data_IF_200625997304
#
_entry.id   IF_200625997304
#
_cell.length_a   1.000
_cell.length_b   1.000
_cell.length_c   1.000
_cell.angle_alpha   90.00
_cell.angle_beta   90.00
_cell.angle_gamma   90.00
#
_symmetry.space_group_name_H-M   'P 1'
#
loop_
_entity.id
_entity.type
_entity.pdbx_description
1 polymer ?
#
# COMPACT_ATOMS: atom_id res chain seq x y z
N UNK A 1 25.63 7.17 -2.91
CA UNK A 1 25.68 7.88 -1.36
C UNK A 1 24.35 7.24 -0.65
N UNK A 2 24.36 6.59 0.10
CA UNK A 2 23.67 5.89 1.09
C UNK A 2 22.46 7.60 0.95
N UNK A 3 20.90 7.48 0.90
CA UNK A 3 20.27 8.30 1.26
C UNK A 3 19.78 8.73 2.81
N UNK A 4 20.17 9.36 3.37
CA UNK A 4 20.26 9.42 5.23
C UNK A 4 18.59 9.40 5.20
N UNK A 5 18.44 7.97 6.28
CA UNK A 5 17.14 7.52 6.77
C UNK A 5 16.89 8.41 8.16
N UNK A 6 16.17 8.62 8.24
CA UNK A 6 15.34 9.06 9.54
C UNK A 6 14.55 8.23 10.07
N UNK A 7 15.71 7.61 11.35
CA UNK A 7 14.48 6.46 11.83
C UNK A 7 13.01 6.66 12.82
N UNK A 8 12.78 5.91 13.12
CA UNK A 8 11.36 6.18 13.76
C UNK A 8 11.67 6.55 14.95
N UNK A 9 11.45 7.75 15.78
CA UNK A 9 11.85 8.32 17.10
C UNK A 9 12.64 8.72 17.56
N UNK A 10 13.90 8.76 16.43
CA UNK A 10 15.08 9.73 16.52
C UNK A 10 15.12 10.98 15.85
N UNK A 11 15.05 11.60 17.25
CA UNK A 11 15.36 13.20 17.22
C UNK A 11 16.58 13.75 16.24
N UNK A 12 16.92 14.72 15.33
CA UNK A 12 17.39 15.55 15.00
C UNK A 12 17.38 16.56 15.38
N UNK A 13 18.54 17.00 15.64
CA UNK A 13 18.13 18.81 16.01
C UNK A 13 18.98 19.60 14.78
N UNK A 14 18.71 20.99 14.87
CA UNK A 14 18.78 21.76 13.52
C UNK A 14 18.25 23.00 13.50
N UNK A 15 18.02 23.62 12.21
CA UNK A 15 17.69 24.84 12.40
C UNK A 15 15.99 24.60 11.20
N UNK A 16 15.01 25.21 11.38
CA UNK A 16 14.09 25.22 10.71
C UNK A 16 14.24 26.79 10.04
N UNK A 17 14.15 26.74 8.36
CA UNK A 17 14.27 28.07 7.69
C UNK A 17 13.01 28.26 6.35
N UNK A 18 12.51 29.77 7.22
CA UNK A 18 11.20 29.91 6.19
C UNK A 18 11.95 31.41 5.11
N UNK A 19 12.29 30.53 3.78
CA UNK A 19 13.13 31.58 3.39
C UNK A 19 12.45 32.59 2.45
N UNK A 20 10.71 32.59 3.52
CA UNK A 20 9.95 33.95 2.90
C UNK A 20 10.74 35.96 2.93
N UNK A 21 11.74 35.55 4.45
CA UNK A 21 12.35 36.64 4.88
C UNK A 21 14.18 36.50 4.97
N UNK A 22 14.88 36.56 3.98
CA UNK A 22 16.42 36.62 4.34
C UNK A 22 16.54 37.03 5.60
N UNK A 23 16.02 37.94 6.03
CA UNK A 23 16.23 38.30 7.23
C UNK A 23 15.60 38.08 8.41
N UNK A 24 14.38 37.34 8.53
CA UNK A 24 14.23 36.58 9.77
C UNK A 24 14.85 35.25 10.30
N UNK A 25 15.36 35.21 11.87
CA UNK A 25 16.31 33.98 12.09
C UNK A 25 15.63 32.87 12.25
N UNK A 26 16.18 31.78 11.52
CA UNK A 26 16.43 30.29 11.84
C UNK A 26 15.84 29.89 13.11
N UNK A 27 14.96 28.94 13.06
CA UNK A 27 14.14 28.60 14.29
C UNK A 27 15.00 27.35 14.60
N UNK A 28 15.36 27.40 15.91
CA UNK A 28 16.40 25.90 16.41
C UNK A 28 14.88 25.28 16.62
N UNK A 29 15.24 23.39 16.54
CA UNK A 29 13.93 22.79 17.24
C UNK A 29 14.75 20.97 16.22
N UNK A 30 13.65 20.23 16.58
CA UNK A 30 14.06 18.61 16.13
C UNK A 30 12.90 18.56 15.44
N UNK A 31 13.42 17.42 14.68
CA UNK A 31 12.77 16.81 13.50
C UNK A 31 12.91 15.02 13.73
N UNK A 32 11.89 14.58 13.58
CA UNK A 32 11.99 12.84 13.51
C UNK A 32 10.89 12.57 12.90
N UNK A 33 10.79 10.98 12.62
CA UNK A 33 9.44 10.24 12.52
C UNK A 33 8.98 9.84 13.07
N UNK A 34 7.52 9.78 12.98
CA UNK A 34 6.38 9.17 13.78
C UNK A 34 6.43 7.83 12.62
N UNK A 35 6.35 6.50 13.50
CA UNK A 35 6.04 5.64 12.34
C UNK A 35 4.38 5.50 11.70
N UNK A 36 3.41 6.69 12.28
CA UNK A 36 1.84 6.24 11.52
C UNK A 36 1.55 7.97 11.45
N UNK A 37 1.90 8.87 11.93
CA UNK A 37 2.09 10.04 11.50
C UNK A 37 2.58 10.71 10.66
N UNK A 38 4.07 10.50 10.29
CA UNK A 38 5.15 10.73 9.56
C UNK A 38 6.22 11.70 10.04
N UNK A 39 6.38 12.84 9.22
CA UNK A 39 7.36 13.69 9.65
C UNK A 39 6.78 14.54 10.50
N UNK A 40 7.29 14.40 12.02
CA UNK A 40 7.32 15.37 13.19
C UNK A 40 8.75 16.17 13.03
N UNK A 41 8.01 17.83 13.73
CA UNK A 41 8.69 18.66 13.65
C UNK A 41 8.38 19.28 15.56
N UNK A 42 9.71 19.57 16.46
CA UNK A 42 9.54 19.63 17.99
C UNK A 42 9.89 21.20 17.64
N UNK A 43 9.78 22.76 17.77
CA UNK A 43 10.21 23.73 18.22
C UNK A 43 10.01 24.48 19.47
N UNK A 44 10.90 24.62 20.38
CA UNK A 44 10.55 25.41 21.51
C UNK A 44 10.50 26.22 21.61
N UNK A 45 9.72 27.22 22.63
CA UNK A 45 9.55 28.67 22.37
C UNK A 45 8.75 29.29 23.82
N UNK A 46 9.30 30.64 23.88
CA UNK A 46 8.72 31.13 25.48
C UNK A 46 7.73 31.83 25.53
N UNK A 47 6.37 31.88 25.66
CA UNK A 47 5.34 32.52 25.06
C UNK A 47 5.03 34.19 25.42
N UNK A 48 6.18 34.50 26.72
CA UNK A 48 6.25 35.69 26.61
C UNK A 48 7.60 36.69 26.46
N UNK A 49 7.84 37.58 26.16
CA UNK A 49 9.17 38.76 26.30
C UNK A 49 10.15 38.56 25.98
N UNK A 50 10.88 37.66 24.87
CA UNK A 50 11.36 37.38 23.85
C UNK A 50 11.64 37.31 22.45
N UNK A 51 12.34 38.65 21.89
CA UNK A 51 12.49 38.52 20.14
C UNK A 51 13.12 37.34 20.09
N UNK A 52 13.83 36.77 19.84
CA UNK A 52 14.08 35.33 19.72
C UNK A 52 13.09 34.64 19.44
N UNK A 53 12.25 34.52 20.20
CA UNK A 53 10.83 33.36 20.05
C UNK A 53 9.81 34.42 19.28
N UNK A 54 9.85 35.00 18.73
CA UNK A 54 8.42 35.87 18.05
C UNK A 54 8.24 35.06 17.05
N UNK A 55 9.14 34.80 16.06
CA UNK A 55 8.15 33.63 14.89
C UNK A 55 7.69 32.46 15.46
N UNK A 56 8.55 31.73 15.88
CA UNK A 56 7.64 30.37 16.71
C UNK A 56 6.35 31.04 17.06
N UNK A 57 6.55 32.35 18.37
CA UNK A 57 4.92 32.15 18.72
C UNK A 57 4.26 32.81 18.01
N UNK A 58 4.59 33.64 16.63
CA UNK A 58 3.51 33.43 15.80
C UNK A 58 2.94 32.62 15.38
N UNK A 59 3.80 31.87 14.85
CA UNK A 59 3.25 30.44 14.39
C UNK A 59 1.90 29.62 14.90
N UNK A 60 2.75 29.07 16.05
CA UNK A 60 1.82 28.96 17.17
C UNK A 60 0.46 29.39 17.87
N UNK A 61 0.77 30.32 17.86
CA UNK A 61 0.12 31.40 18.57
C UNK A 61 -1.36 31.91 17.58
N UNK A 62 -1.03 31.99 16.12
CA UNK A 62 -2.02 32.20 15.23
C UNK A 62 -2.44 31.04 14.80
N UNK A 63 -1.76 29.57 14.80
CA UNK A 63 -1.79 28.25 14.20
C UNK A 63 -1.95 28.41 12.83
N UNK A 64 -0.92 29.26 12.40
CA UNK A 64 -0.82 29.47 11.00
C UNK A 64 0.78 29.14 10.69
N UNK A 65 1.14 28.37 11.10
CA UNK A 65 2.75 27.56 10.36
C UNK A 65 3.00 27.95 9.18
N UNK A 66 4.48 28.47 8.74
CA UNK A 66 4.19 28.05 6.93
C UNK A 66 4.35 26.99 6.73
N UNK A 67 3.40 27.09 5.09
CA UNK A 67 3.23 25.69 4.25
C UNK A 67 3.92 24.94 4.47
N UNK A 68 5.41 25.21 3.58
CA UNK A 68 6.86 24.65 3.61
C UNK A 68 7.62 25.36 4.52
N UNK A 69 9.16 24.07 4.69
CA UNK A 69 10.08 24.94 5.65
C UNK A 69 11.04 23.63 4.94
N UNK A 70 12.39 24.23 5.30
CA UNK A 70 13.62 23.83 5.27
C UNK A 70 14.11 23.16 6.29
N UNK A 71 14.42 22.31 6.47
CA UNK A 71 14.96 21.66 7.85
C UNK A 71 17.00 21.18 7.26
N UNK A 72 17.82 21.88 8.39
CA UNK A 72 19.33 21.72 8.16
C UNK A 72 19.47 21.12 9.59
N UNK A 73 20.28 20.34 9.72
CA UNK A 73 21.58 19.69 10.64
C UNK A 73 22.86 19.32 9.77
N UNK A 74 23.91 18.86 10.57
CA UNK A 74 24.97 18.96 10.13
C UNK A 74 25.11 18.14 9.06
N UNK A 75 24.34 16.78 9.24
CA UNK A 75 24.86 15.53 8.00
C UNK A 75 23.08 15.43 7.31
N UNK A 76 22.20 16.64 7.74
CA UNK A 76 21.01 16.08 7.06
C UNK A 76 20.20 17.63 6.42
N UNK A 77 19.73 17.04 5.51
CA UNK A 77 18.94 18.30 4.77
C UNK A 77 17.44 17.64 4.46
N UNK A 78 16.24 18.12 4.72
CA UNK A 78 15.04 17.91 4.68
C UNK A 78 14.12 19.12 4.42
N UNK A 79 13.56 18.89 2.85
CA UNK A 79 12.61 19.64 2.55
C UNK A 79 10.97 19.31 2.96
N UNK A 80 10.32 19.93 3.84
CA UNK A 80 8.95 19.88 4.39
C UNK A 80 7.69 20.57 3.77
N UNK A 81 6.89 20.06 3.69
CA UNK A 81 5.65 20.35 2.92
C UNK A 81 4.32 20.19 3.40
N UNK A 82 3.69 21.11 3.22
CA UNK A 82 2.36 20.88 4.04
C UNK A 82 2.06 20.82 5.27
N UNK A 83 2.74 21.34 6.01
CA UNK A 83 3.80 21.61 7.37
C UNK A 83 2.15 22.26 7.97
N UNK A 84 1.19 21.71 9.02
CA UNK A 84 0.17 22.01 9.76
C UNK A 84 0.30 21.77 11.34
N UNK A 85 -0.02 22.72 11.97
CA UNK A 85 0.50 22.75 14.12
C UNK A 85 -0.59 21.33 14.03
N UNK A 86 0.51 20.01 15.26
CA UNK A 86 -0.35 19.00 14.99
C UNK A 86 -0.33 19.43 16.83
N UNK A 87 0.09 19.38 17.53
CA UNK A 87 -0.35 19.85 19.35
C UNK A 87 0.63 21.40 19.29
N UNK A 88 0.35 21.95 20.67
CA UNK A 88 0.39 22.98 20.93
C UNK A 88 0.90 22.37 23.11
N UNK A 89 1.78 22.59 23.22
CA UNK A 89 2.18 22.16 24.17
C UNK A 89 2.58 23.05 25.22
N UNK A 90 1.74 23.92 26.63
CA UNK A 90 2.19 25.03 26.76
C UNK A 90 2.70 24.88 28.31
N UNK A 91 3.77 25.02 28.94
CA UNK A 91 4.55 24.88 29.42
C UNK A 91 4.84 26.16 31.21
N UNK A 92 4.79 25.94 31.99
CA UNK A 92 5.19 27.25 32.77
C UNK A 92 6.24 28.26 32.77
N UNK A 93 7.11 27.38 31.75
CA UNK A 93 8.29 28.63 31.11
C UNK A 93 8.75 28.31 29.65
N UNK A 94 8.57 27.34 29.41
CA UNK A 94 8.55 26.77 27.97
C UNK A 94 7.40 26.39 27.18
N UNK A 95 6.75 26.78 26.12
CA UNK A 95 5.82 26.00 25.43
C UNK A 95 6.73 25.06 23.97
N UNK A 96 5.96 24.23 23.69
CA UNK A 96 6.70 23.41 22.33
C UNK A 96 5.35 23.14 21.93
N UNK A 97 5.69 23.69 20.58
CA UNK A 97 4.68 23.85 19.17
C UNK A 97 5.10 22.65 18.30
N UNK A 98 4.63 21.73 18.10
CA UNK A 98 4.57 20.72 16.85
C UNK A 98 3.66 20.86 16.01
N UNK A 99 5.17 20.75 14.78
CA UNK A 99 4.20 20.53 13.53
C UNK A 99 3.82 19.07 12.85
N UNK A 100 3.37 19.13 12.15
CA UNK A 100 3.52 17.99 11.01
C UNK A 100 3.57 18.08 9.39
N UNK A 101 4.95 17.69 8.64
CA UNK A 101 4.50 17.87 7.17
C UNK A 101 3.78 16.88 6.86
N UNK A 102 3.29 17.08 5.69
CA UNK A 102 2.31 15.80 4.58
C UNK A 102 3.52 14.97 3.94
N UNK A 103 4.27 16.10 3.16
CA UNK A 103 5.76 15.38 2.51
C UNK A 103 7.05 16.12 2.80
N UNK A 104 7.58 15.26 2.83
CA UNK A 104 9.34 15.55 3.64
C UNK A 104 10.32 14.82 2.45
N UNK A 105 10.81 15.76 1.51
CA UNK A 105 11.53 15.28 0.64
C UNK A 105 13.39 15.04 1.38
N UNK A 106 13.63 13.79 1.31
CA UNK A 106 15.54 14.12 2.19
C UNK A 106 15.96 14.46 1.39
N UNK A 107 16.22 15.68 0.77
CA UNK A 107 16.95 16.77 0.14
C UNK A 107 16.78 18.02 0.22
N UNK A 108 17.69 18.90 0.17
CA UNK A 108 17.19 19.87 0.22
C UNK A 108 17.09 21.11 -1.31
N UNK A 109 16.05 21.65 -1.41
CA UNK A 109 14.84 22.17 -2.41
C UNK A 109 15.61 23.31 -2.75
N UNK A 110 15.88 23.66 -3.93
CA UNK A 110 16.67 24.87 -4.88
C UNK A 110 15.18 25.35 -5.31
N UNK A 111 15.16 27.11 -5.09
CA UNK A 111 13.85 27.80 -5.77
C UNK A 111 13.31 28.41 -4.45
N UNK A 112 12.14 28.83 -4.70
CA UNK A 112 11.77 29.60 -3.72
C UNK A 112 11.17 28.25 -2.37
N UNK A 113 11.08 28.68 -1.51
CA UNK A 113 10.62 27.89 -0.23
C UNK A 113 9.11 27.42 -0.51
N UNK A 114 8.20 28.75 -0.46
CA UNK A 114 6.65 28.77 -0.38
C UNK A 114 6.02 27.92 -1.68
N UNK A 115 6.89 27.52 -2.52
CA UNK A 115 6.30 26.67 -3.77
C UNK A 115 5.70 25.52 -3.35
N UNK A 116 4.63 24.85 -3.81
CA UNK A 116 4.32 23.36 -3.48
C UNK A 116 4.93 22.32 -4.31
N UNK A 117 5.21 21.42 -3.47
CA UNK A 117 5.64 20.35 -4.11
C UNK A 117 4.69 19.26 -4.88
N UNK A 118 4.88 20.05 -6.22
CA UNK A 118 4.58 19.31 -7.85
C UNK A 118 5.66 18.11 -8.66
N UNK A 119 5.55 17.26 -8.79
CA UNK A 119 6.21 16.53 -9.41
C UNK A 119 5.70 15.64 -10.78
N UNK A 120 6.53 15.47 -12.12
CA UNK A 120 6.02 15.13 -12.74
C UNK A 120 6.33 13.12 -13.05
N UNK A 121 7.16 12.82 -12.20
CA UNK A 121 7.24 11.44 -11.90
C UNK A 121 7.37 11.15 -10.55
N UNK A 122 6.17 10.19 -9.96
CA UNK A 122 6.64 9.24 -9.02
C UNK A 122 6.81 7.76 -9.09
N UNK A 123 7.93 7.36 -8.48
CA UNK A 123 8.11 5.96 -8.40
C UNK A 123 7.39 5.43 -7.06
N UNK A 124 6.61 4.51 -6.91
CA UNK A 124 6.78 3.47 -5.61
C UNK A 124 7.04 2.21 -5.64
N UNK A 125 7.85 1.75 -4.99
CA UNK A 125 8.16 0.42 -3.98
C UNK A 125 7.12 -0.07 -3.10
N UNK A 126 6.36 -1.38 -3.81
CA UNK A 126 5.18 -1.80 -3.22
C UNK A 126 5.81 -3.31 -2.88
N UNK A 127 5.75 -3.96 -1.72
CA UNK A 127 5.43 -5.14 -1.24
C UNK A 127 5.15 -6.16 -1.99
N UNK A 128 5.79 -7.12 -2.23
CA UNK A 128 5.24 -8.10 -3.36
C UNK A 128 5.61 -8.14 -4.56
N UNK A 129 5.75 -7.00 -5.06
CA UNK A 129 5.62 -6.64 -6.43
C UNK A 129 7.02 -6.97 -7.63
N UNK A 130 8.30 -7.19 -6.91
CA UNK A 130 9.20 -7.77 -7.39
C UNK A 130 8.52 -9.32 -7.70
N UNK A 131 8.57 -9.98 -6.15
CA UNK A 131 7.96 -11.71 -6.32
C UNK A 131 7.08 -11.93 -7.92
N UNK A 132 5.80 -10.91 -7.31
CA UNK A 132 4.83 -11.61 -8.02
C UNK A 132 5.22 -11.09 -10.05
N UNK A 133 5.92 -9.82 -10.24
CA UNK A 133 6.24 -9.75 -11.68
C UNK A 133 7.00 -10.63 -12.06
N UNK A 134 8.22 -11.00 -11.17
CA UNK A 134 9.19 -12.06 -11.89
C UNK A 134 10.51 -11.16 -12.45
N UNK A 135 10.00 -9.50 -12.69
CA UNK A 135 10.88 -8.84 -13.18
C UNK A 135 12.14 -9.12 -12.55
N UNK A 136 13.72 -8.76 -13.40
CA UNK A 136 14.92 -8.61 -13.12
C UNK A 136 15.49 -7.85 -13.87
N UNK A 137 16.41 -6.60 -13.14
CA UNK A 137 16.82 -6.08 -14.36
C UNK A 137 18.31 -6.76 -14.28
N UNK A 138 19.19 -7.94 -13.79
CA UNK A 138 19.97 -9.00 -13.77
C UNK A 138 19.90 -10.46 -14.34
N UNK A 139 20.25 -10.37 -15.71
CA UNK A 139 20.36 -11.67 -16.17
C UNK A 139 22.13 -12.28 -15.82
N UNK A 140 22.47 -13.54 -15.88
CA UNK A 140 23.46 -13.71 -15.09
C UNK A 140 23.99 -15.44 -15.31
N UNK A 141 25.36 -15.77 -16.25
CA UNK A 141 25.66 -16.92 -17.04
C UNK A 141 26.70 -17.62 -16.05
N UNK A 142 26.80 -19.15 -15.90
CA UNK A 142 27.90 -19.39 -15.13
C UNK A 142 28.55 -20.65 -16.02
N UNK A 143 30.04 -19.72 -16.18
CA UNK A 143 30.90 -20.74 -17.25
C UNK A 143 32.01 -21.77 -16.42
N UNK A 144 31.68 -22.75 -16.34
CA UNK A 144 32.76 -23.28 -15.57
C UNK A 144 34.12 -24.20 -16.59
N UNK A 145 35.59 -23.75 -16.21
CA UNK A 145 36.75 -24.40 -17.04
C UNK A 145 36.35 -25.75 -16.85
N UNK A 146 37.20 -26.60 -17.98
CA UNK A 146 36.42 -28.02 -18.77
C UNK A 146 38.56 -28.06 -18.24
N UNK A 147 39.09 -27.44 -17.52
CA UNK A 147 40.24 -27.88 -17.55
C UNK A 147 40.77 -28.42 -15.91
N UNK A 148 41.18 -30.12 -16.05
CA UNK A 148 40.47 -30.74 -14.54
C UNK A 148 41.80 -30.46 -13.26
N UNK A 149 42.25 -29.64 -13.89
CA UNK A 149 43.53 -29.09 -12.22
C UNK A 149 43.16 -27.88 -12.05
N UNK A 150 42.34 -26.58 -12.49
CA UNK A 150 41.77 -25.64 -12.27
C UNK A 150 40.47 -25.34 -12.03
N UNK A 151 39.80 -26.01 -10.72
CA UNK A 151 38.07 -25.43 -10.87
C UNK A 151 37.81 -24.12 -10.38
N UNK A 152 38.18 -23.75 -12.08
CA UNK A 152 37.40 -21.98 -11.86
C UNK A 152 36.15 -21.44 -12.45
N UNK A 153 35.46 -20.96 -11.75
CA UNK A 153 33.99 -20.72 -12.10
C UNK A 153 33.75 -18.96 -12.20
N UNK A 154 33.92 -19.03 -13.89
CA UNK A 154 33.46 -17.64 -14.20
C UNK A 154 31.94 -17.27 -14.03
N UNK A 155 31.32 -16.30 -13.63
CA UNK A 155 30.11 -15.52 -13.53
C UNK A 155 30.06 -14.45 -14.45
N UNK A 156 29.24 -14.50 -15.36
CA UNK A 156 28.99 -13.16 -15.91
C UNK A 156 27.46 -12.59 -15.89
N UNK A 157 27.76 -11.35 -15.54
CA UNK A 157 26.42 -10.48 -15.49
C UNK A 157 26.13 -9.72 -15.82
N UNK A 158 24.82 -9.55 -17.13
CA UNK A 158 24.33 -8.31 -17.64
C UNK A 158 23.06 -7.80 -16.50
N UNK A 159 23.41 -6.57 -16.51
CA UNK A 159 22.65 -5.68 -15.80
C UNK A 159 22.04 -4.72 -16.97
N UNK A 160 20.55 -4.46 -16.78
CA UNK A 160 19.94 -3.25 -17.54
C UNK A 160 17.94 -3.42 -17.21
N UNK A 161 17.77 -2.31 -16.59
CA UNK A 161 16.63 -2.23 -16.46
C UNK A 161 15.47 -2.39 -17.64
N UNK A 162 15.09 -3.08 -16.97
CA UNK A 162 13.72 -3.56 -18.00
C UNK A 162 12.31 -2.83 -17.62
N UNK A 163 11.90 -2.55 -18.99
CA UNK A 163 10.53 -2.09 -19.21
C UNK A 163 9.54 -2.86 -19.05
N UNK A 164 8.83 -3.16 -18.15
CA UNK A 164 7.83 -4.25 -17.97
C UNK A 164 6.34 -3.67 -18.65
N UNK A 165 4.68 -3.17 -18.20
CA UNK A 165 3.76 -3.03 -18.90
C UNK A 165 3.62 -1.70 -18.86
N UNK A 166 3.15 -0.56 -19.35
CA UNK A 166 3.00 0.48 -19.36
C UNK A 166 1.35 0.63 -19.80
N UNK A 167 0.55 1.49 -19.53
CA UNK A 167 -0.73 1.42 -19.59
C UNK A 167 -1.59 3.32 -18.96
N UNK A 168 -2.83 3.53 -19.58
CA UNK A 168 -3.00 4.94 -18.89
C UNK A 168 -4.01 4.65 -17.96
N UNK A 169 -3.98 5.38 -16.77
CA UNK A 169 -4.46 5.74 -16.04
C UNK A 169 -5.06 6.58 -15.21
N UNK A 170 -6.15 6.94 -15.74
CA UNK A 170 -6.63 8.59 -16.16
C UNK A 170 -5.69 9.30 -17.07
N UNK A 171 -5.54 10.33 -16.53
CA UNK A 171 -4.62 11.41 -16.88
C UNK A 171 -2.74 10.83 -16.61
N UNK A 172 -2.88 9.83 -16.22
CA UNK A 172 -1.52 9.06 -15.88
C UNK A 172 -1.14 8.51 -16.48
N UNK A 173 0.34 8.00 -16.86
CA UNK A 173 0.33 6.82 -17.65
C UNK A 173 1.96 6.51 -16.65
N UNK A 174 1.07 5.14 -16.28
CA UNK A 174 1.56 4.18 -15.41
C UNK A 174 2.92 2.99 -16.01
N UNK A 175 3.75 2.77 -15.50
CA UNK A 175 4.60 1.61 -15.83
C UNK A 175 5.04 0.93 -14.46
N UNK A 176 5.13 -0.40 -15.24
CA UNK A 176 6.12 -1.26 -13.55
C UNK A 176 7.67 -1.10 -14.75
N UNK A 177 8.60 -1.30 -14.08
CA UNK A 177 10.29 -0.81 -14.74
C UNK A 177 10.75 -1.72 -13.33
N UNK A 178 11.76 -1.80 -14.14
CA UNK A 178 12.96 -2.17 -12.81
C UNK A 178 14.63 -1.35 -12.55
N UNK A 179 14.55 -0.61 -11.11
CA UNK A 179 15.89 -0.15 -11.11
C UNK A 179 17.05 -1.24 -10.65
N UNK A 180 18.02 -0.88 -10.65
CA UNK A 180 19.30 -1.18 -10.72
C UNK A 180 20.02 -0.30 -10.14
N UNK A 181 21.16 -0.51 -9.25
CA UNK A 181 21.90 -0.51 -8.27
C UNK A 181 23.04 -0.83 -7.84
N UNK A 182 24.02 -0.04 -7.40
CA UNK A 182 24.93 -0.84 -6.30
C UNK A 182 24.39 -0.62 -5.30
N UNK A 183 24.56 -1.55 -4.59
CA UNK A 183 23.95 -1.64 -3.26
C UNK A 183 25.34 -1.27 -2.13
N UNK A 184 25.41 0.05 -1.32
CA UNK A 184 26.57 0.06 -1.00
C UNK A 184 26.90 -0.78 0.21
N UNK A 185 26.16 -2.28 0.42
CA UNK A 185 27.06 -2.73 1.57
C UNK A 185 28.12 -2.80 1.85
N UNK A 186 28.90 -2.59 2.25
CA UNK A 186 30.41 -2.54 2.69
C UNK A 186 30.85 -3.79 2.67
N UNK A 187 30.88 -5.01 1.73
CA UNK A 187 31.94 -6.17 1.58
C UNK A 187 32.63 -6.50 0.59
N UNK A 188 33.42 -6.72 0.40
CA UNK A 188 33.84 -7.48 -0.84
C UNK A 188 33.12 -8.16 -1.35
N UNK A 189 32.86 -7.80 -2.92
CA UNK A 189 31.62 -8.67 -3.89
C UNK A 189 31.01 -7.23 -4.47
N UNK A 190 30.78 -7.96 -5.75
CA UNK A 190 29.21 -7.35 -6.84
C UNK A 190 28.05 -7.86 -6.10
N UNK A 191 27.75 -6.66 -5.28
CA UNK A 191 26.21 -6.53 -4.72
C UNK A 191 25.06 -5.66 -5.17
N UNK A 192 24.48 -6.18 -6.30
CA UNK A 192 23.55 -5.25 -7.52
C UNK A 192 22.18 -5.27 -6.49
N UNK A 193 21.62 -4.17 -6.32
CA UNK A 193 20.48 -4.29 -6.06
C UNK A 193 19.66 -4.11 -7.31
N UNK A 194 18.54 -5.04 -7.00
CA UNK A 194 17.60 -5.18 -8.26
C UNK A 194 16.24 -4.97 -7.92
N UNK A 195 15.48 -3.77 -8.17
CA UNK A 195 13.75 -3.35 -7.48
C UNK A 195 13.02 -3.30 -8.48
N UNK A 196 11.51 -3.95 -8.54
CA UNK A 196 10.75 -3.54 -9.49
C UNK A 196 10.22 -2.39 -9.08
N UNK A 197 9.47 -1.51 -9.56
CA UNK A 197 9.42 0.29 -9.01
C UNK A 197 7.59 -0.19 -9.93
N UNK A 198 6.58 0.70 -8.93
CA UNK A 198 5.60 1.38 -9.96
C UNK A 198 5.75 3.01 -10.57
N UNK A 199 6.26 3.44 -11.25
CA UNK A 199 5.89 4.40 -11.72
C UNK A 199 4.76 5.50 -12.55
N UNK A 200 4.39 6.36 -12.16
CA UNK A 200 3.40 7.39 -12.86
C UNK A 200 4.24 8.53 -13.16
N UNK A 201 3.91 8.87 -14.16
CA UNK A 201 4.23 9.87 -15.38
C UNK A 201 2.95 11.09 -15.56
N UNK A 202 2.91 12.47 -15.23
CA UNK A 202 1.77 13.43 -15.64
C UNK A 202 2.51 13.74 -16.84
N UNK A 203 1.71 14.82 -18.19
CA UNK A 203 2.19 15.48 -19.02
C UNK A 203 2.82 16.96 -17.74
N UNK A 204 2.02 17.26 -16.96
CA UNK A 204 2.19 18.39 -16.21
C UNK A 204 2.85 17.93 -14.78
N UNK A 205 3.16 18.70 -14.07
CA UNK A 205 3.64 18.48 -12.72
C UNK A 205 2.41 18.64 -11.98
N UNK A 206 2.25 17.47 -11.01
CA UNK A 206 0.93 17.01 -9.87
C UNK A 206 1.47 17.14 -8.81
N UNK A 207 0.31 17.47 -7.79
CA UNK A 207 0.69 17.13 -6.53
C UNK A 207 1.00 15.46 -5.97
N UNK A 208 1.76 15.40 -5.15
CA UNK A 208 2.20 13.82 -4.59
C UNK A 208 1.03 12.77 -4.41
N UNK A 209 0.42 13.35 -3.49
CA UNK A 209 -1.32 12.81 -3.34
C UNK A 209 -2.25 12.42 -4.54
N UNK A 210 -2.26 13.07 -6.22
CA UNK A 210 -2.46 12.88 -6.90
C UNK A 210 -1.85 11.12 -7.75
N UNK A 211 -0.99 11.00 -7.72
CA UNK A 211 -0.18 10.12 -8.20
C UNK A 211 -0.48 9.24 -7.11
N UNK A 212 -0.06 9.11 -5.72
CA UNK A 212 -0.36 7.96 -4.87
C UNK A 212 -2.09 7.81 -4.88
N UNK A 213 -2.96 8.72 -5.54
CA UNK A 213 -4.26 8.09 -5.71
C UNK A 213 -4.11 6.78 -6.75
N UNK A 214 -3.10 7.77 -7.84
CA UNK A 214 -3.17 6.21 -8.87
C UNK A 214 -2.59 5.48 -8.51
N UNK A 215 -1.62 5.38 -7.86
CA UNK A 215 -0.37 3.87 -7.32
C UNK A 215 -1.81 2.99 -6.36
N UNK A 216 -2.44 3.72 -5.77
CA UNK A 216 -2.96 2.95 -4.75
C UNK A 216 -4.37 1.90 -5.76
N UNK A 217 -4.50 2.62 -6.85
CA UNK A 217 -5.65 1.69 -7.57
C UNK A 217 -5.05 0.47 -7.94
N UNK A 218 -3.95 0.55 -7.92
CA UNK A 218 -2.91 -0.57 -8.79
C UNK A 218 -2.40 -1.37 -7.61
N UNK A 219 -2.16 -0.90 -6.25
CA UNK A 219 -1.81 -1.89 -4.73
C UNK A 219 -2.79 -2.42 -4.57
N UNK A 220 -3.62 -1.96 -4.55
CA UNK A 220 -5.03 -2.72 -3.89
C UNK A 220 -5.44 -3.66 -5.21
N UNK A 221 -5.43 -3.86 -6.25
CA UNK A 221 -5.10 -4.88 -7.31
C UNK A 221 -4.46 -5.91 -6.85
N UNK A 222 -3.14 -5.62 -6.57
CA UNK A 222 -2.00 -6.36 -6.27
C UNK A 222 -2.34 -7.07 -5.07
N UNK A 223 -2.73 -6.20 -3.90
CA UNK A 223 -3.31 -7.09 -2.84
C UNK A 223 -4.46 -8.03 -2.62
N UNK A 224 -5.16 -8.04 -3.67
CA UNK A 224 -6.50 -8.73 -3.96
C UNK A 224 -5.68 -10.14 -5.15
N UNK A 225 -4.82 -9.88 -5.75
CA UNK A 225 -4.50 -10.71 -6.31
C UNK A 225 -3.35 -11.50 -5.50
N UNK A 226 -2.38 -11.24 -4.81
CA UNK A 226 -1.66 -11.98 -3.81
C UNK A 226 -2.53 -12.55 -3.09
N UNK A 227 -3.66 -11.71 -2.22
CA UNK A 227 -4.09 -12.44 -1.02
C UNK A 227 -3.64 -12.03 0.26
N UNK A 228 -2.65 -11.00 -0.11
CA UNK A 228 -2.11 -10.63 1.52
C UNK A 228 -1.69 -9.39 1.25
N UNK A 229 -1.23 -8.37 2.05
CA UNK A 229 -1.50 -7.08 2.25
C UNK A 229 -0.44 -6.79 0.94
N UNK A 230 -0.64 -5.86 0.53
CA UNK A 230 0.66 -4.76 -0.19
C UNK A 230 0.78 -3.80 0.46
N UNK A 231 1.99 -3.05 0.61
CA UNK A 231 2.27 -2.17 1.47
C UNK A 231 3.17 -1.19 0.73
N UNK A 232 3.09 0.20 0.57
CA UNK A 232 4.10 0.99 0.16
C UNK A 232 5.18 1.29 0.85
N UNK A 233 6.68 0.19 0.40
CA UNK A 233 7.58 0.25 1.44
C UNK A 233 8.40 1.43 0.93
N UNK A 234 8.72 2.36 -0.43
CA UNK A 234 9.18 3.35 -0.41
C UNK A 234 9.16 4.36 -1.41
N UNK A 235 9.14 5.49 -1.58
CA UNK A 235 8.66 6.67 -2.82
C UNK A 235 9.47 7.18 -2.83
N UNK A 236 10.24 7.10 -4.14
CA UNK A 236 11.22 8.63 -4.87
C UNK A 236 10.23 9.09 -6.06
N UNK A 237 11.00 10.39 -5.92
CA UNK A 237 10.45 11.64 -7.20
C UNK A 237 11.76 11.99 -7.71
N UNK A 238 11.59 12.23 -9.16
CA UNK A 238 12.65 12.94 -10.58
C UNK A 238 12.01 14.26 -10.49
N UNK A 239 12.75 15.03 -9.80
CA UNK A 239 12.69 16.62 -9.99
C UNK A 239 13.72 17.32 -10.54
N UNK A 240 13.95 18.58 -11.30
CA UNK A 240 15.05 19.12 -11.72
C UNK A 240 15.63 20.06 -10.15
N UNK A 241 14.55 20.55 -9.07
CA UNK A 241 14.31 20.87 -7.96
C UNK A 241 15.09 20.28 -6.97
N UNK A 242 15.65 19.58 -7.06
CA UNK A 242 16.54 18.50 -6.20
C UNK A 242 17.82 18.29 -7.21
N UNK A 243 17.97 18.61 -7.62
CA UNK A 243 19.37 18.14 -8.81
C UNK A 243 20.65 17.78 -8.05
N UNK A 244 21.37 17.22 -8.86
CA UNK A 244 22.81 17.29 -7.72
C UNK A 244 23.98 18.26 -8.76
N UNK A 245 24.56 18.77 -8.35
CA UNK A 245 25.28 20.00 -8.54
C UNK A 245 26.34 19.53 -8.61
N UNK A 246 27.41 19.73 -9.70
CA UNK A 246 29.02 19.31 -9.24
C UNK A 246 29.63 20.25 -8.32
N UNK A 247 30.72 20.59 -8.29
CA UNK A 247 31.57 21.23 -7.54
C UNK A 247 31.86 22.79 -7.94
N UNK A 248 31.62 22.72 -9.17
CA UNK A 248 31.51 23.94 -10.08
C UNK A 248 29.80 24.68 -10.52
N UNK A 249 28.97 23.80 -9.42
CA UNK A 249 27.70 24.54 -9.27
C UNK A 249 26.66 24.18 -10.97
N UNK A 250 27.69 23.22 -11.74
CA UNK A 250 26.84 23.10 -12.69
C UNK A 250 25.71 21.65 -12.54
N UNK A 251 24.29 21.76 -12.75
CA UNK A 251 23.38 20.97 -12.50
C UNK A 251 23.47 19.74 -13.50
N UNK A 252 23.79 18.58 -12.83
CA UNK A 252 23.89 17.27 -13.96
C UNK A 252 22.54 16.70 -13.71
N UNK A 253 21.15 17.03 -13.75
CA UNK A 253 20.31 16.56 -14.18
C UNK A 253 19.70 16.15 -12.88
N UNK A 254 18.09 15.78 -12.50
CA UNK A 254 17.74 15.15 -11.75
C UNK A 254 17.91 13.66 -11.14
N UNK A 255 18.44 13.21 -10.22
CA UNK A 255 18.52 11.82 -9.42
C UNK A 255 16.94 11.34 -8.67
N UNK A 256 17.30 10.07 -8.60
CA UNK A 256 16.10 9.83 -7.96
C UNK A 256 16.00 10.25 -6.22
N UNK A 257 15.37 11.10 -5.84
CA UNK A 257 15.01 11.51 -4.55
C UNK A 257 13.97 11.01 -3.33
N UNK A 258 14.51 10.26 -2.37
CA UNK A 258 13.32 9.57 -1.19
C UNK A 258 12.47 10.70 -0.90
N UNK A 259 11.35 10.46 -1.12
CA UNK A 259 9.92 10.81 -0.01
C UNK A 259 9.98 10.34 1.13
N UNK A 260 8.82 11.02 2.27
CA UNK A 260 8.36 10.26 2.98
C UNK A 260 7.16 11.19 3.11
N UNK A 261 5.93 10.29 2.94
CA UNK A 261 4.67 10.65 2.68
C UNK A 261 3.66 10.21 3.59
N UNK A 262 3.02 11.31 4.58
CA UNK A 262 2.26 11.09 6.22
C UNK A 262 1.20 9.98 5.60
N UNK A 263 0.77 10.02 4.43
CA UNK A 263 -0.40 8.80 3.93
C UNK A 263 0.23 7.97 3.55
N UNK A 264 1.08 7.19 3.59
CA UNK A 264 1.83 6.09 3.60
C UNK A 264 2.94 5.74 4.23
N UNK A 265 3.11 6.81 5.20
CA UNK A 265 4.09 6.55 6.24
C UNK A 265 4.36 5.26 7.13
N UNK A 266 2.94 4.72 7.50
CA UNK A 266 2.59 3.22 8.43
C UNK A 266 3.05 1.95 7.62
N UNK A 267 2.56 2.07 6.45
CA UNK A 267 3.12 1.24 5.12
C UNK A 267 4.54 1.36 5.23
N UNK A 268 5.08 2.08 4.99
CA UNK A 268 6.73 2.04 4.96
C UNK A 268 7.23 1.47 6.17
N UNK A 269 7.02 1.64 7.13
CA UNK A 269 7.51 1.00 8.72
C UNK A 269 6.86 -0.24 8.96
N UNK A 270 5.72 -0.50 8.03
CA UNK A 270 5.32 -2.27 8.40
C UNK A 270 6.84 -3.11 8.03
N UNK A 271 6.90 -3.87 9.24
CA UNK A 271 7.91 -4.53 9.14
C UNK A 271 7.51 -5.90 8.46
N UNK A 272 8.50 -6.72 7.37
CA UNK A 272 8.10 -8.12 6.78
C UNK A 272 7.00 -8.89 7.17
N UNK A 273 5.73 -8.36 7.57
CA UNK A 273 4.55 -8.99 7.52
C UNK A 273 4.21 -8.93 5.79
N UNK A 274 4.74 -8.71 4.90
CA UNK A 274 4.46 -9.82 3.50
C UNK A 274 5.77 -10.79 3.81
N UNK A 275 4.72 -11.73 4.19
CA UNK A 275 4.98 -13.13 4.16
C UNK A 275 5.29 -13.30 2.54
N UNK A 276 5.84 -13.65 2.34
CA UNK A 276 6.22 -14.82 0.80
C UNK A 276 4.61 -15.50 0.96
N UNK A 277 3.91 -15.11 0.06
CA UNK A 277 1.72 -15.70 0.20
C UNK A 277 2.73 -16.96 0.00
N UNK A 278 2.04 -17.98 0.51
CA UNK A 278 2.00 -19.52 0.37
C UNK A 278 1.19 -19.95 -0.87
N UNK A 279 0.40 -18.67 -0.93
CA UNK A 279 -0.66 -19.01 -2.06
C UNK A 279 0.13 -18.82 -3.29
N UNK A 280 -0.12 -19.21 -4.24
CA UNK A 280 0.20 -18.78 -5.31
C UNK A 280 -0.45 -17.62 -5.94
N UNK A 281 -0.44 -16.73 -6.95
CA UNK A 281 -1.04 -14.96 -7.51
C UNK A 281 -2.33 -16.10 -8.40
N UNK A 282 -3.61 -15.51 -7.61
CA UNK A 282 -4.67 -15.47 -8.99
C UNK A 282 -4.23 -15.24 -10.33
N UNK A 283 -3.80 -13.83 -10.40
CA UNK A 283 -3.44 -13.81 -11.78
C UNK A 283 -1.28 -13.45 -11.96
N UNK A 284 -1.00 -13.61 -12.32
CA UNK A 284 0.53 -13.94 -13.04
C UNK A 284 0.54 -12.51 -13.96
N UNK A 285 1.28 -11.74 -14.24
CA UNK A 285 1.80 -10.57 -14.73
C UNK A 285 1.73 -10.80 -16.21
N UNK A 286 1.85 -11.60 -16.87
CA UNK A 286 1.70 -12.47 -17.66
C UNK A 286 -0.37 -12.17 -18.88
N UNK A 287 -0.95 -12.56 -17.50
CA UNK A 287 -2.31 -12.54 -17.75
C UNK A 287 -2.77 -11.29 -17.75
N UNK A 288 -2.16 -10.16 -17.56
CA UNK A 288 -2.51 -8.66 -17.52
C UNK A 288 -1.80 -7.97 -18.30
N UNK A 289 -2.80 -7.04 -19.24
CA UNK A 289 -3.03 -6.39 -20.26
C UNK A 289 -3.10 -5.07 -19.97
N UNK A 290 -2.18 -3.98 -20.74
CA UNK A 290 -2.25 -3.02 -20.50
C UNK A 290 -4.19 -2.55 -20.62
N UNK A 291 -4.53 -2.81 -21.35
CA UNK A 291 -6.33 -2.79 -21.44
C UNK A 291 -7.11 -3.38 -20.20
N UNK A 292 -6.65 -4.60 -19.43
CA UNK A 292 -6.76 -5.14 -18.34
C UNK A 292 -6.57 -4.04 -16.94
N UNK A 293 -5.70 -3.46 -16.89
CA UNK A 293 -5.02 -2.81 -15.86
C UNK A 293 -5.58 -1.20 -16.27
N UNK A 294 -5.83 -0.83 -17.46
CA UNK A 294 -6.36 0.47 -17.47
C UNK A 294 -8.07 0.18 -17.03
N UNK A 295 -8.68 -0.47 -17.83
CA UNK A 295 -10.11 -0.99 -17.39
C UNK A 295 -10.15 -0.96 -15.94
N UNK A 296 -9.41 -1.71 -14.92
CA UNK A 296 -9.55 -1.41 -13.37
C UNK A 296 -9.43 -0.79 -13.20
N UNK A 297 -8.48 0.42 -13.15
CA UNK A 297 -8.13 1.87 -13.23
C UNK A 297 -9.25 2.98 -13.27
N UNK A 298 -10.08 2.79 -14.34
CA UNK A 298 -11.80 3.39 -14.62
C UNK A 298 -12.37 2.87 -13.73
N UNK A 299 -12.50 1.84 -13.60
CA UNK A 299 -13.84 0.90 -12.77
C UNK A 299 -13.71 1.15 -11.13
N UNK A 300 -11.95 1.81 -10.67
CA UNK A 300 -12.05 1.41 -9.46
C UNK A 300 -12.84 2.31 -8.54
N UNK A 301 -13.00 3.75 -8.97
CA UNK A 301 -13.82 4.29 -7.83
C UNK A 301 -15.56 3.81 -8.11
N UNK A 302 -15.90 3.38 -9.16
CA UNK A 302 -17.33 2.62 -8.75
C UNK A 302 -17.31 1.61 -7.94
N UNK A 303 -16.10 0.33 -8.04
CA UNK A 303 -16.22 -0.58 -7.35
C UNK A 303 -15.42 -0.05 -5.79
N UNK A 304 -15.15 1.08 -5.49
CA UNK A 304 -14.82 1.14 -3.98
C UNK A 304 -15.56 0.72 -2.71
N UNK A 305 -16.89 0.55 -3.16
CA UNK A 305 -17.98 0.37 -1.85
C UNK A 305 -17.94 -1.12 -1.78
N UNK A 306 -17.00 -2.22 -2.74
CA UNK A 306 -16.89 -3.63 -2.63
C UNK A 306 -15.12 -3.68 -2.58
N UNK A 307 -14.46 -2.93 -2.97
CA UNK A 307 -13.02 -2.88 -3.17
C UNK A 307 -12.13 -3.12 -1.67
N UNK A 308 -12.41 -1.80 -1.31
CA UNK A 308 -11.59 -1.09 0.05
C UNK A 308 -12.36 -2.09 1.13
N UNK A 309 -13.35 -2.64 1.56
CA UNK A 309 -13.66 -3.38 2.72
C UNK A 309 -12.42 -4.38 3.02
N UNK A 310 -12.48 -5.09 1.54
CA UNK A 310 -12.30 -6.71 1.48
C UNK A 310 -10.95 -6.40 1.23
N UNK A 311 -9.59 -5.15 0.69
CA UNK A 311 -8.56 -4.63 0.56
C UNK A 311 -8.30 -4.76 2.37
N UNK A 312 -8.76 -3.80 2.90
CA UNK A 312 -8.85 -3.34 4.19
C UNK A 312 -8.21 -4.65 5.15
N UNK A 313 -9.70 -5.86 5.23
CA UNK A 313 -9.25 -7.14 5.93
C UNK A 313 -8.15 -8.06 5.43
N UNK A 314 -7.32 -7.67 3.99
CA UNK A 314 -6.66 -8.38 3.61
C UNK A 314 -5.15 -7.88 4.27
N UNK A 315 -4.70 -6.86 4.22
CA UNK A 315 -3.89 -5.61 4.64
C UNK A 315 -3.69 -5.60 6.04
N UNK A 316 -4.63 -6.41 6.95
CA UNK A 316 -4.57 -6.37 8.51
C UNK A 316 -4.27 -7.45 9.15
N UNK A 317 -3.52 -7.61 9.76
CA UNK A 317 -2.42 -9.24 9.97
C UNK A 317 -3.64 -9.17 11.41
N UNK A 318 -4.02 -8.41 12.14
CA UNK A 318 -4.52 -8.86 13.59
C UNK A 318 -6.00 -8.28 13.73
N UNK A 319 -7.07 -9.34 12.65
CA UNK A 319 -8.63 -8.47 13.07
C UNK A 319 -9.44 -9.92 13.37
N UNK A 320 -10.57 -9.21 14.40
CA UNK A 320 -11.62 -10.14 14.71
C UNK A 320 -12.22 -10.97 13.48
N UNK A 321 -12.50 -11.82 13.76
CA UNK A 321 -13.03 -12.83 12.80
C UNK A 321 -14.45 -12.78 12.37
N UNK A 322 -14.88 -11.77 13.57
CA UNK A 322 -16.45 -10.88 13.28
C UNK A 322 -16.16 -9.87 12.48
N UNK A 323 -15.42 -9.08 12.41
CA UNK A 323 -14.99 -7.86 12.23
C UNK A 323 -14.36 -8.37 10.27
N UNK A 324 -13.51 -9.53 10.29
CA UNK A 324 -13.90 -10.03 8.55
C UNK A 324 -14.75 -10.49 7.83
N UNK A 325 -15.79 -11.08 8.95
CA UNK A 325 -17.56 -11.32 8.44
C UNK A 325 -18.18 -10.06 7.78
N UNK A 326 -18.16 -8.98 8.63
CA UNK A 326 -19.01 -7.98 8.24
C UNK A 326 -18.50 -7.25 6.64
N UNK A 327 -16.83 -6.98 7.30
CA UNK A 327 -16.83 -6.10 5.90
C UNK A 327 -16.08 -6.80 5.16
N UNK A 328 -16.14 -7.83 4.86
CA UNK A 328 -16.00 -9.14 3.74
C UNK A 328 -17.61 -9.14 2.92
N UNK A 329 -18.79 -9.36 3.64
CA UNK A 329 -20.41 -9.12 3.96
C UNK A 329 -20.72 -7.54 2.82
N UNK A 330 -19.89 -6.81 3.50
CA UNK A 330 -20.30 -5.54 2.79
C UNK A 330 -19.97 -5.44 1.46
N UNK A 331 -18.70 -5.71 1.47
CA UNK A 331 -18.15 -6.29 -0.19
C UNK A 331 -19.10 -7.54 -0.97
N UNK A 332 -19.68 -7.76 -0.57
CA UNK A 332 -20.57 -9.11 -0.83
C UNK A 332 -21.59 -8.79 -1.47
N UNK A 333 -22.06 -8.28 -0.39
CA UNK A 333 -23.89 -7.26 -0.75
C UNK A 333 -23.46 -6.08 -1.85
N UNK A 334 -22.16 -5.17 -1.68
CA UNK A 334 -22.09 -4.25 -2.72
C UNK A 334 -21.87 -4.84 -4.11
N UNK A 335 -20.82 -6.01 -4.31
CA UNK A 335 -20.40 -6.36 -5.39
C UNK A 335 -21.84 -7.53 -6.08
N UNK A 336 -22.59 -8.02 -5.26
CA UNK A 336 -23.45 -8.66 -5.83
C UNK A 336 -24.98 -8.17 -6.59
N UNK A 337 -25.15 -6.74 -5.80
CA UNK A 337 -25.69 -5.84 -6.09
C UNK A 337 -25.56 -5.46 -7.56
N UNK A 338 -23.82 -5.09 -8.23
CA UNK A 338 -23.51 -5.06 -9.58
C UNK A 338 -23.79 -5.77 -9.94
N UNK A 339 -23.46 -7.37 -10.37
CA UNK A 339 -23.64 -8.65 -11.06
C UNK A 339 -24.90 -8.80 -11.50
N UNK A 340 -25.97 -8.33 -10.96
CA UNK A 340 -26.78 -8.05 -11.95
C UNK A 340 -27.75 -10.04 -11.54
N UNK A 341 -28.83 -10.01 -11.94
CA UNK A 341 -29.85 -11.60 -11.28
C UNK A 341 -28.64 -12.62 -12.35
N UNK A 342 -29.08 -13.83 -11.30
CA UNK A 342 -28.38 -15.23 -11.30
C UNK A 342 -29.49 -16.01 -12.00
N UNK A 343 -29.60 -16.89 -12.39
CA UNK A 343 -30.59 -18.15 -12.50
C UNK A 343 -30.45 -18.56 -10.75
N UNK A 344 -31.40 -19.28 -10.46
CA UNK A 344 -32.14 -20.15 -9.55
C UNK A 344 -32.01 -19.10 -8.25
N UNK A 345 -32.37 -17.58 -8.37
CA UNK A 345 -32.16 -16.90 -7.17
C UNK A 345 -33.03 -16.77 -6.33
N UNK A 346 -34.43 -17.16 -7.49
CA UNK A 346 -35.78 -16.70 -6.86
C UNK A 346 -36.11 -17.29 -5.47
N UNK A 347 -36.70 -16.41 -4.88
CA UNK A 347 -37.32 -16.69 -3.46
C UNK A 347 -36.57 -16.50 -2.28
N UNK A 348 -35.46 -16.27 -2.34
CA UNK A 348 -33.77 -15.90 -1.85
C UNK A 348 -34.10 -14.84 -0.69
N UNK A 349 -34.14 -14.73 1.12
CA UNK A 349 -33.77 -13.19 1.30
C UNK A 349 -32.63 -12.58 0.30
N UNK A 350 -32.68 -11.06 0.61
CA UNK A 350 -32.22 -10.20 0.19
C UNK A 350 -30.51 -9.85 0.23
N UNK A 351 -30.10 -10.73 1.56
CA UNK A 351 -28.46 -10.65 1.41
C UNK A 351 -28.44 -12.22 0.87
N UNK A 352 -29.14 -13.15 1.52
CA UNK A 352 -28.35 -14.30 0.83
C UNK A 352 -28.95 -14.39 -0.86
N UNK A 353 -29.50 -13.44 -1.74
CA UNK A 353 -29.25 -13.31 -2.96
C UNK A 353 -28.09 -13.03 -3.20
N UNK A 354 -27.08 -11.31 -2.42
CA UNK A 354 -26.20 -10.93 -2.73
C UNK A 354 -24.99 -12.35 -2.98
N UNK A 355 -24.85 -12.66 -1.65
CA UNK A 355 -24.25 -13.70 -1.54
C UNK A 355 -24.32 -14.99 -2.73
N UNK A 356 -25.22 -15.37 -3.12
CA UNK A 356 -25.60 -16.20 -4.22
C UNK A 356 -24.99 -15.73 -5.49
N UNK A 357 -24.93 -14.37 -5.79
CA UNK A 357 -25.04 -14.00 -6.86
C UNK A 357 -22.93 -14.11 -7.04
N UNK A 358 -22.80 -13.62 -6.36
CA UNK A 358 -20.99 -13.18 -5.82
C UNK A 358 -20.65 -14.68 -6.17
N UNK A 359 -21.27 -15.80 -5.44
CA UNK A 359 -20.83 -17.48 -5.28
C UNK A 359 -20.49 -17.80 -6.95
N UNK A 360 -21.76 -18.13 -7.27
CA UNK A 360 -21.92 -18.60 -9.04
C UNK A 360 -21.16 -17.86 -9.31
N UNK A 361 -20.81 -16.22 -9.76
CA UNK A 361 -20.18 -15.76 -9.98
C UNK A 361 -18.79 -16.35 -10.89
N UNK A 362 -17.93 -17.01 -9.58
CA UNK A 362 -16.72 -17.44 -9.50
C UNK A 362 -16.96 -19.64 -9.90
N UNK A 363 -18.11 -19.74 -9.65
CA UNK A 363 -18.38 -21.48 -9.53
C UNK A 363 -17.92 -21.88 -9.08
N UNK A 364 -17.71 -21.63 -7.76
CA UNK A 364 -17.21 -22.28 -6.43
C UNK A 364 -17.67 -23.56 -5.94
N UNK A 365 -17.21 -24.70 -5.86
CA UNK A 365 -17.86 -26.28 -5.25
C UNK A 365 -17.95 -25.67 -3.82
N UNK A 366 -19.39 -25.75 -3.31
CA UNK A 366 -19.89 -25.80 -2.35
C UNK A 366 -20.06 -27.32 -1.52
N UNK A 367 -20.04 -28.32 -2.38
CA UNK A 367 -20.49 -29.81 -1.69
C UNK A 367 -19.38 -30.58 -0.72
N UNK A 368 -18.06 -30.04 -0.57
CA UNK A 368 -17.88 -30.66 1.02
C UNK A 368 -18.16 -30.08 2.25
N UNK A 369 -19.34 -29.07 2.38
CA UNK A 369 -19.80 -28.01 3.38
C UNK A 369 -21.38 -27.96 3.15
N UNK A 370 -22.16 -27.98 1.91
CA UNK A 370 -23.59 -27.76 1.69
C UNK A 370 -23.83 -28.65 0.37
N UNK A 371 -25.10 -28.46 0.04
CA UNK A 371 -25.51 -29.72 -0.35
C UNK A 371 -26.51 -29.04 -1.89
N UNK A 372 -26.29 -27.32 -1.96
CA UNK A 372 -26.21 -26.77 -3.12
C UNK A 372 -25.66 -25.12 -2.47
N UNK A 373 -25.63 -24.72 -3.38
CA UNK A 373 -25.03 -23.13 -3.24
C UNK A 373 -25.53 -21.97 -2.83
N UNK A 374 -27.45 -22.46 -2.95
CA UNK A 374 -28.43 -22.27 -2.25
C UNK A 374 -28.13 -21.79 -0.99
N UNK A 375 -27.85 -22.74 -0.41
CA UNK A 375 -27.69 -22.92 1.17
C UNK A 375 -26.21 -22.82 1.74
N UNK A 376 -25.34 -22.71 0.87
CA UNK A 376 -24.40 -22.58 1.22
C UNK A 376 -24.19 -20.42 1.20
N UNK A 377 -24.95 -19.88 0.29
CA UNK A 377 -25.22 -18.67 0.42
C UNK A 377 -26.19 -18.14 1.38
N UNK A 378 -27.28 -18.53 1.84
CA UNK A 378 -28.07 -18.46 2.89
C UNK A 378 -27.15 -18.73 4.18
N UNK A 379 -26.64 -19.64 4.73
CA UNK A 379 -25.83 -20.22 5.44
C UNK A 379 -24.87 -18.77 6.24
N UNK A 380 -23.99 -18.27 4.98
CA UNK A 380 -22.93 -17.17 5.16
C UNK A 380 -23.81 -16.36 5.56
N UNK A 381 -25.16 -15.63 4.79
CA UNK A 381 -26.44 -14.58 5.17
C UNK A 381 -26.76 -14.67 6.57
N UNK A 382 -26.99 -15.87 7.38
CA UNK A 382 -27.43 -15.89 8.33
C UNK A 382 -26.36 -15.79 9.38
N UNK A 383 -25.08 -15.69 9.04
CA UNK A 383 -23.72 -15.97 9.92
C UNK A 383 -23.89 -14.43 10.26
N UNK A 384 -23.65 -13.61 9.17
CA UNK A 384 -23.66 -12.70 8.97
C UNK A 384 -24.79 -11.63 9.42
N UNK A 385 -25.85 -11.62 9.63
CA UNK A 385 -27.13 -11.29 9.79
C UNK A 385 -27.04 -11.44 11.30
N UNK A 386 -26.54 -12.56 11.87
CA UNK A 386 -26.47 -12.85 13.36
C UNK A 386 -25.78 -12.15 14.19
N UNK A 387 -24.29 -11.94 13.49
CA UNK A 387 -23.23 -11.26 14.41
C UNK A 387 -23.86 -9.38 14.10
N UNK A 388 -24.31 -9.15 13.11
CA UNK A 388 -24.77 -7.96 13.27
C UNK A 388 -25.97 -7.12 13.49
N UNK A 389 -26.82 -8.45 13.73
CA UNK A 389 -28.30 -7.72 14.57
C UNK A 389 -28.74 -8.20 15.92
N UNK A 390 -28.85 -7.31 16.86
CA UNK A 390 -28.86 -7.94 18.34
C UNK A 390 -30.21 -8.52 18.88
N UNK A 391 -31.06 -8.72 17.98
CA UNK A 391 -32.65 -9.15 17.74
C UNK A 391 -32.33 -10.80 17.16
N UNK A 392 -31.41 -11.12 17.11
CA UNK A 392 -31.45 -12.46 16.10
C UNK A 392 -30.75 -13.67 17.48
N UNK A 393 -30.84 -13.11 18.27
CA UNK A 393 -30.67 -14.55 19.61
C UNK A 393 -29.63 -14.75 20.05
N UNK A 394 -29.07 -15.86 20.03
CA UNK A 394 -27.03 -15.87 20.71
C UNK A 394 -26.06 -15.76 19.73
N UNK A 395 -25.22 -15.31 20.11
CA UNK A 395 -23.98 -15.29 19.65
C UNK A 395 -23.75 -16.25 18.72
N UNK A 396 -23.42 -16.36 17.20
CA UNK A 396 -22.72 -17.85 16.41
C UNK A 396 -21.83 -18.20 17.00
N UNK A 397 -21.45 -19.23 16.70
CA UNK A 397 -20.39 -20.21 17.73
C UNK A 397 -19.36 -19.70 16.67
N UNK A 398 -17.90 -19.45 17.70
CA UNK A 398 -16.62 -19.08 17.12
C UNK A 398 -16.29 -19.79 16.62
N UNK A 399 -16.11 -20.76 16.03
CA UNK A 399 -15.62 -21.83 15.06
C UNK A 399 -16.33 -21.79 13.64
N UNK A 400 -17.73 -21.50 14.06
CA UNK A 400 -18.30 -20.99 12.36
C UNK A 400 -18.03 -20.14 12.11
N UNK A 401 -17.80 -18.58 12.80
CA UNK A 401 -17.28 -17.27 12.20
C UNK A 401 -15.92 -17.24 11.72
N UNK A 402 -15.49 -17.90 12.46
CA UNK A 402 -13.57 -18.00 11.72
C UNK A 402 -13.88 -18.53 10.66
N UNK A 403 -14.58 -19.61 10.11
CA UNK A 403 -14.52 -20.52 8.58
C UNK A 403 -15.48 -19.43 8.09
N UNK A 404 -16.73 -19.04 8.42
CA UNK A 404 -17.17 -17.86 7.66
C UNK A 404 -16.46 -16.44 7.07
N UNK A 405 -16.02 -16.24 8.04
CA UNK A 405 -14.70 -15.01 7.53
C UNK A 405 -13.92 -15.44 6.72
N UNK A 406 -13.31 -16.34 6.73
CA UNK A 406 -12.41 -16.80 6.05
C UNK A 406 -13.01 -17.22 4.06
N UNK A 407 -13.70 -17.94 4.37
CA UNK A 407 -14.66 -17.89 3.00
C UNK A 407 -14.93 -16.63 2.64
N UNK A 408 -16.08 -16.02 3.65
CA UNK A 408 -16.70 -14.83 2.98
C UNK A 408 -15.37 -13.90 2.47
N UNK A 409 -14.41 -13.15 3.00
CA UNK A 409 -12.70 -13.44 2.73
C UNK A 409 -12.50 -13.45 1.03
N UNK A 410 -12.32 -15.13 1.03
CA UNK A 410 -12.06 -15.67 -0.26
C UNK A 410 -12.61 -15.37 -1.28
N UNK A 411 -14.46 -15.63 -1.27
CA UNK A 411 -15.47 -15.46 -2.37
C UNK A 411 -15.05 -13.84 -2.52
N UNK A 412 -15.31 -12.86 -1.33
CA UNK A 412 -15.60 -11.68 -2.17
C UNK A 412 -14.12 -10.96 -3.14
N UNK A 413 -12.62 -11.80 -2.48
CA UNK A 413 -11.51 -11.58 -3.19
C UNK A 413 -11.87 -12.23 -4.87
N UNK A 414 -12.02 -13.48 -5.20
CA UNK A 414 -11.90 -14.01 -6.17
C UNK A 414 -13.14 -13.38 -7.36
N UNK A 415 -14.03 -12.94 -6.60
CA UNK A 415 -15.09 -12.74 -7.23
C UNK A 415 -15.27 -11.05 -7.79
N UNK A 416 -14.37 -10.31 -6.82
CA UNK A 416 -13.75 -9.06 -7.45
C UNK A 416 -12.52 -9.20 -8.59
N UNK A 417 -11.53 -10.20 -8.56
CA UNK A 417 -10.83 -10.26 -9.46
C UNK A 417 -11.70 -10.84 -10.79
N UNK A 418 -11.91 -11.52 -10.76
CA UNK A 418 -12.83 -11.98 -11.81
C UNK A 418 -13.64 -11.10 -12.67
N UNK A 419 -13.96 -9.57 -11.77
CA UNK A 419 -14.15 -8.74 -12.91
C UNK A 419 -13.16 -8.16 -13.99
N UNK A 420 -12.23 -8.37 -13.56
CA UNK A 420 -11.02 -7.95 -14.52
C UNK A 420 -10.87 -8.39 -15.65
N UNK A 421 -10.81 -7.52 -16.54
CA UNK A 421 -10.63 -8.59 -18.24
C UNK A 421 -9.74 -9.37 -18.24
N UNK A 422 -9.80 -10.66 -18.72
CA UNK A 422 -9.15 -11.51 -18.81
C UNK A 422 -8.94 -12.98 -17.98
N UNK A 423 -9.89 -12.11 -16.47
CA UNK A 423 -9.28 -13.21 -15.71
C UNK A 423 -10.36 -14.44 -15.04
N UNK A 424 -11.23 -14.59 -16.04
CA UNK A 424 -12.41 -15.71 -15.91
C UNK A 424 -11.76 -16.97 -15.58
N UNK A 425 -10.81 -17.46 -16.73
CA UNK A 425 -10.05 -18.92 -16.71
C UNK A 425 -9.22 -18.78 -15.81
N UNK A 426 -8.49 -18.44 -15.21
CA UNK A 426 -7.36 -18.36 -13.88
C UNK A 426 -8.37 -17.96 -12.63
N UNK A 427 -9.18 -17.37 -11.96
CA UNK A 427 -9.94 -17.25 -11.00
C UNK A 427 -11.03 -18.64 -11.02
N UNK A 428 -11.49 -19.48 -12.13
CA UNK A 428 -11.84 -20.53 -12.05
C UNK A 428 -10.84 -21.45 -12.13
N UNK A 429 -9.61 -21.66 -12.30
CA UNK A 429 -8.77 -22.84 -11.48
C UNK A 429 -8.21 -22.69 -10.57
N UNK A 430 -8.28 -21.28 -10.36
CA UNK A 430 -8.06 -20.64 -8.79
C UNK A 430 -8.94 -21.14 -7.56
N UNK A 431 -10.05 -21.03 -8.33
CA UNK A 431 -11.21 -21.65 -7.32
C UNK A 431 -11.23 -23.55 -6.77
N UNK A 432 -10.53 -23.77 -7.92
CA UNK A 432 -10.37 -25.03 -7.58
C UNK A 432 -9.27 -25.94 -6.96
N UNK A 433 -7.90 -24.62 -6.76
CA UNK A 433 -7.26 -24.35 -5.93
C UNK A 433 -6.67 -25.31 -4.85
N UNK A 434 -5.59 -25.53 -4.00
CA UNK A 434 -5.68 -26.27 -2.70
C UNK A 434 -6.14 -24.98 -1.64
N UNK A 435 -5.80 -23.77 -1.92
CA UNK A 435 -5.93 -22.44 -0.71
C UNK A 435 -7.99 -22.59 -0.70
N UNK A 436 -7.86 -22.66 -1.86
CA UNK A 436 -9.88 -22.29 -1.29
C UNK A 436 -10.42 -23.91 -0.99
N UNK A 437 -10.09 -25.19 -1.43
CA UNK A 437 -10.32 -26.18 -1.18
C UNK A 437 -9.82 -26.43 0.44
N UNK A 438 -8.71 -26.07 0.74
CA UNK A 438 -8.54 -26.02 2.98
C UNK A 438 -9.53 -25.46 3.06
N UNK A 439 -10.18 -24.42 2.57
CA UNK A 439 -11.13 -23.91 3.92
C UNK A 439 -12.80 -24.55 3.95
N UNK A 440 -12.74 -25.03 2.93
CA UNK A 440 -14.35 -25.96 2.67
C UNK A 440 -13.78 -27.23 3.48
N UNK A 441 -12.44 -27.82 3.19
CA UNK A 441 -12.05 -29.64 3.92
C UNK A 441 -12.21 -28.87 5.19
N UNK A 442 -11.59 -28.12 5.91
CA UNK A 442 -11.59 -27.67 7.27
C UNK A 442 -12.65 -27.30 7.91
N UNK A 443 -13.37 -26.77 7.43
CA UNK A 443 -14.80 -26.83 7.73
C UNK A 443 -14.75 -28.29 8.45
N UNK A 444 -15.19 -29.46 7.44
CA UNK A 444 -15.74 -30.62 7.38
C UNK A 444 -15.14 -31.21 8.17
N UNK A 445 -13.78 -31.08 8.19
CA UNK A 445 -12.85 -31.73 9.17
C UNK A 445 -13.84 -31.36 11.30
N UNK A 446 -13.86 -29.71 10.91
CA UNK A 446 -14.07 -29.40 12.22
C UNK A 446 -15.75 -29.74 12.56
N UNK A 447 -16.31 -30.42 11.78
CA UNK A 447 -17.63 -30.93 11.72
C UNK A 447 -18.61 -30.10 11.21
N UNK A 448 -17.96 -28.76 10.55
CA UNK A 448 -19.38 -28.10 10.28
C UNK A 448 -19.72 -28.66 8.63
N UNK A 449 -20.98 -28.54 8.73
CA UNK A 449 -21.67 -28.59 7.46
C UNK A 449 -22.93 -27.42 7.72
N UNK A 450 -24.21 -27.30 6.41
CA UNK A 450 -25.08 -26.57 5.93
C UNK A 450 -26.09 -27.75 6.43
N UNK A 451 -27.02 -27.21 6.99
CA UNK A 451 -28.60 -27.86 6.99
C UNK A 451 -29.48 -26.83 7.26
N UNK A 452 -30.23 -26.75 6.26
CA UNK A 452 -31.64 -25.89 6.17
C UNK A 452 -31.35 -24.32 6.25
N UNK A 453 -30.01 -24.20 5.03
CA UNK A 453 -29.32 -23.03 4.95
C UNK A 453 -28.65 -22.55 5.81
N UNK A 454 -28.33 -23.01 7.23
CA UNK A 454 -27.47 -22.93 8.32
C UNK A 454 -26.38 -23.56 8.25
N UNK A 455 -25.60 -22.80 8.77
CA UNK A 455 -24.28 -23.41 9.31
C UNK A 455 -24.30 -23.84 11.24
N UNK A 456 -24.14 -25.45 11.03
CA UNK A 456 -24.21 -25.85 12.47
C UNK A 456 -23.01 -27.09 12.46
N UNK A 457 -22.68 -27.49 13.80
CA UNK A 457 -21.53 -28.11 14.29
C UNK A 457 -22.28 -29.66 14.46
N UNK A 458 -21.73 -30.46 13.38
CA UNK A 458 -22.19 -32.42 13.37
C UNK A 458 -21.21 -32.48 14.73
N UNK A 459 -21.58 -33.43 15.39
CA UNK A 459 -20.44 -33.89 16.34
C UNK A 459 -20.29 -35.26 16.34
#
# INVERSE_FOLDING_TARGET
>A
MSQPILNPGEKRTGVFIHAKDDELPCVVGAVWVDSKLGVLAEIPYIGFGAEQFKVPRQWFGDEKPPENLLFRSEDLRISLFGCRVARIVQGAYLDIGRLRAREAVLQERSGLVDDELRVVKLSSHIDGLAEWSGMSSVVWERERSENTRERTVRIAYKVESMQGISWLQGAARMRLVTHWGQSGAGGRGINISDETVLESRFQEPQPVSRHLAEHRKFRDLLSLILGSGSYFTRHTIRDHRFAVRTLDGKIYGADEVGILVAGTVADHYKVGVGGKSSDWPVLPLPALSSQSLAWWAGEYERSRRFVVPAVSMIQRSSVFAEDKVINSSMSIEALGGVLGGAVGEAGLPATATYFYRVLDSISIDSGPVAESLVDLARALAHTYNDIKHADRGDFPDGLIVIHAARLSLMVARLAIINRVPGAGTLVAKFVHSWPVRRILERMRADGIEVKSGRFVIVS
#
